data_IF_551224626476
#
_entry.id   IF_551224626476
#
_cell.length_a   1.000
_cell.length_b   1.000
_cell.length_c   1.000
_cell.angle_alpha   90.00
_cell.angle_beta   90.00
_cell.angle_gamma   90.00
#
_symmetry.space_group_name_H-M   'P 1'
#
loop_
_entity.id
_entity.type
_entity.pdbx_description
1 polymer ?
#
# COMPACT_ATOMS: atom_id res chain seq x y z
N UNK A 1 -17.71 -15.78 3.07
CA UNK A 1 -17.40 -14.46 2.38
C UNK A 1 -16.51 -14.92 1.37
N UNK A 2 -16.35 -15.09 0.07
CA UNK A 2 -15.20 -15.27 -0.75
C UNK A 2 -14.32 -13.94 -0.73
N UNK A 3 -12.62 -14.17 -1.09
CA UNK A 3 -11.42 -12.63 -1.28
C UNK A 3 -11.90 -12.42 -3.11
N UNK A 4 -11.50 -11.14 -3.14
CA UNK A 4 -11.61 -10.70 -4.37
C UNK A 4 -10.97 -11.16 -4.71
N UNK A 5 -11.06 -11.05 -6.57
CA UNK A 5 -10.33 -11.38 -7.12
C UNK A 5 -8.71 -10.69 -7.39
N UNK A 6 -9.22 -9.41 -7.62
CA UNK A 6 -8.44 -8.27 -7.21
C UNK A 6 -8.31 -7.56 -5.80
N UNK A 7 -6.87 -8.21 -5.24
CA UNK A 7 -6.61 -7.67 -3.93
C UNK A 7 -5.99 -5.52 -4.04
N UNK A 8 -6.74 -4.53 -4.18
CA UNK A 8 -5.93 -3.18 -3.44
C UNK A 8 -5.62 -3.26 -2.49
N UNK A 9 -4.24 -2.76 -2.07
CA UNK A 9 -3.89 -2.35 -0.61
C UNK A 9 -3.59 -0.51 -0.69
N UNK A 10 -3.91 0.16 -0.10
CA UNK A 10 -3.83 1.92 0.25
C UNK A 10 -2.72 1.36 1.41
N UNK A 11 -1.72 1.41 1.31
CA UNK A 11 -0.43 2.27 1.81
C UNK A 11 -1.05 3.89 2.56
N UNK A 12 -1.28 3.24 4.04
CA UNK A 12 -1.74 4.54 4.68
C UNK A 12 -0.57 5.18 4.99
N UNK A 13 0.11 6.04 3.95
CA UNK A 13 1.39 7.20 4.04
C UNK A 13 1.26 8.58 4.80
N UNK A 14 -0.08 8.70 5.17
CA UNK A 14 -0.21 10.25 5.94
C UNK A 14 -0.28 10.24 7.26
N UNK A 15 -0.20 10.83 7.94
CA UNK A 15 -0.39 11.01 9.75
C UNK A 15 -0.56 12.19 9.98
N UNK A 16 -0.82 12.80 10.99
CA UNK A 16 -1.38 14.36 11.79
C UNK A 16 -0.12 14.33 12.71
N UNK A 17 0.91 15.07 12.23
CA UNK A 17 2.04 15.72 13.11
C UNK A 17 1.93 16.78 14.21
N UNK A 18 1.76 16.44 15.40
CA UNK A 18 0.93 17.74 16.30
C UNK A 18 2.22 18.86 16.81
N UNK A 19 3.69 18.12 16.52
CA UNK A 19 4.54 19.33 16.83
C UNK A 19 4.52 20.31 15.64
N UNK A 20 4.40 19.85 14.73
CA UNK A 20 4.33 21.04 13.22
C UNK A 20 2.85 21.18 12.68
N UNK A 21 1.96 20.84 13.81
CA UNK A 21 0.05 20.56 13.73
C UNK A 21 -0.01 20.50 12.13
N UNK A 22 0.33 19.46 10.96
CA UNK A 22 0.08 19.60 10.29
C UNK A 22 0.26 17.78 9.59
N UNK A 23 -0.78 17.43 8.63
CA UNK A 23 -0.79 16.05 7.96
C UNK A 23 0.45 16.22 7.41
N UNK A 24 1.43 15.41 7.79
CA UNK A 24 2.64 15.11 7.12
C UNK A 24 2.80 13.30 6.74
N UNK A 25 3.49 13.25 5.23
CA UNK A 25 3.93 12.06 4.84
C UNK A 25 4.54 11.24 5.52
N UNK A 26 4.58 9.85 5.63
CA UNK A 26 5.32 8.36 5.89
C UNK A 26 6.44 8.81 5.08
N UNK A 27 7.99 8.83 4.97
CA UNK A 27 8.84 8.72 4.36
C UNK A 27 9.44 7.13 4.35
N UNK A 28 9.05 6.24 5.46
CA UNK A 28 9.55 4.87 5.59
C UNK A 28 9.61 3.62 4.75
N UNK A 29 10.63 3.33 4.51
CA UNK A 29 10.66 2.66 3.41
C UNK A 29 9.61 1.15 3.82
N UNK A 30 9.08 0.53 2.57
CA UNK A 30 8.21 -0.23 2.56
C UNK A 30 8.77 -1.23 1.30
N UNK A 31 8.85 -2.90 1.86
CA UNK A 31 9.45 -3.83 1.56
C UNK A 31 8.19 -3.94 0.40
N UNK A 32 7.65 -4.30 -0.84
CA UNK A 32 6.81 -4.81 -1.79
C UNK A 32 7.24 -6.28 -1.46
N UNK A 33 6.46 -7.06 -1.88
CA UNK A 33 6.95 -8.52 -2.14
C UNK A 33 6.51 -8.92 -3.24
N UNK A 34 7.04 -9.72 -3.90
CA UNK A 34 6.44 -10.64 -5.35
C UNK A 34 4.86 -11.50 -5.24
N UNK A 35 4.76 -11.78 -4.11
CA UNK A 35 3.74 -12.63 -3.53
C UNK A 35 3.18 -11.89 -2.52
N UNK A 36 1.97 -12.33 -1.81
CA UNK A 36 1.40 -11.94 -0.85
C UNK A 36 0.58 -13.26 -0.22
N UNK A 37 1.40 -13.60 0.56
CA UNK A 37 0.06 -14.77 1.46
C UNK A 37 -0.71 -13.96 2.89
N UNK A 38 -1.91 -14.07 2.68
CA UNK A 38 -3.13 -13.88 3.37
C UNK A 38 -2.99 -15.12 4.44
N UNK A 39 -2.95 -14.18 5.71
CA UNK A 39 -2.72 -15.27 6.55
C UNK A 39 -3.99 -16.64 6.57
N UNK A 40 -3.80 -17.84 7.10
CA UNK A 40 -5.13 -18.78 6.60
C UNK A 40 -6.17 -18.10 8.20
N UNK A 41 -7.52 -17.83 7.63
CA UNK A 41 -8.67 -18.40 8.44
C UNK A 41 -8.99 -19.54 7.80
N UNK A 42 -9.60 -19.90 8.84
CA UNK A 42 -9.72 -21.64 9.14
C UNK A 42 -10.27 -23.01 7.63
N UNK A 43 -10.48 -22.14 6.49
CA UNK A 43 -10.69 -23.09 5.64
C UNK A 43 -9.86 -23.06 4.23
N UNK A 44 -8.83 -21.75 4.51
CA UNK A 44 -8.28 -21.82 2.89
C UNK A 44 -6.56 -20.70 3.11
N UNK A 45 -5.31 -21.26 2.22
CA UNK A 45 -4.29 -20.66 2.13
C UNK A 45 -4.46 -19.90 0.92
N UNK A 46 -4.72 -18.55 0.62
CA UNK A 46 -4.58 -17.84 -0.38
C UNK A 46 -3.54 -16.89 -0.48
N UNK A 47 -3.28 -16.70 -1.63
CA UNK A 47 -1.60 -15.96 -2.21
C UNK A 47 -2.42 -14.98 -3.38
N UNK A 48 -1.74 -14.05 -3.16
CA UNK A 48 -1.80 -13.06 -4.53
C UNK A 48 -0.77 -12.86 -5.00
N UNK A 49 -0.19 -12.20 -5.93
CA UNK A 49 0.95 -12.14 -7.26
C UNK A 49 0.85 -10.53 -7.00
N UNK A 50 1.93 -9.92 -7.09
CA UNK A 50 1.53 -8.24 -7.37
C UNK A 50 1.54 -8.09 -8.96
N UNK A 51 0.72 -7.74 -9.33
CA UNK A 51 0.64 -6.84 -10.62
C UNK A 51 1.20 -5.88 -10.77
N UNK A 52 0.46 -4.52 -9.69
CA UNK A 52 1.14 -3.30 -9.97
C UNK A 52 1.70 -2.72 -8.84
N UNK A 53 2.32 -1.37 -8.75
CA UNK A 53 2.48 -0.88 -7.60
C UNK A 53 2.24 0.98 -8.06
N UNK A 54 1.82 2.01 -7.42
CA UNK A 54 1.96 3.25 -7.52
C UNK A 54 2.93 3.98 -6.73
N UNK A 55 3.68 4.71 -7.10
CA UNK A 55 4.71 5.33 -6.04
C UNK A 55 3.98 6.79 -6.58
N UNK A 56 4.17 7.65 -5.24
CA UNK A 56 3.61 8.82 -5.14
C UNK A 56 5.04 9.76 -4.72
N UNK A 57 5.46 10.57 -5.47
CA UNK A 57 6.75 11.45 -4.93
C UNK A 57 6.37 12.75 -4.50
N UNK A 58 6.53 13.59 -3.43
CA UNK A 58 6.29 15.03 -3.05
C UNK A 58 5.20 14.68 -1.65
N UNK A 59 4.39 15.63 -1.51
CA UNK A 59 3.51 15.83 0.10
C UNK A 59 2.34 15.62 0.07
N UNK A 60 1.23 15.77 1.43
CA UNK A 60 -0.01 15.54 0.85
C UNK A 60 -0.48 16.18 -0.37
N UNK A 61 -0.65 17.48 -0.84
CA UNK A 61 -1.41 18.45 -1.34
C UNK A 61 -0.96 18.75 -3.23
N UNK A 62 0.40 18.13 -3.46
CA UNK A 62 0.99 17.75 -4.74
C UNK A 62 2.13 16.91 -4.85
N UNK A 63 2.82 16.81 -5.80
CA UNK A 63 3.22 15.57 -5.92
C UNK A 63 3.07 14.72 -8.09
N UNK A 64 3.96 14.26 -7.87
CA UNK A 64 4.13 12.90 -9.10
C UNK A 64 3.77 11.80 -8.64
N UNK A 65 2.83 10.84 -9.48
CA UNK A 65 2.37 9.45 -9.60
C UNK A 65 3.08 8.99 -10.79
N UNK A 66 3.88 7.91 -9.93
CA UNK A 66 3.92 7.14 -11.33
C UNK A 66 3.55 5.24 -11.41
N UNK A 67 3.64 4.49 -12.29
CA UNK A 67 3.19 3.34 -11.65
C UNK A 67 4.02 2.04 -12.27
N UNK A 68 4.17 1.17 -11.64
CA UNK A 68 5.31 0.28 -12.27
C UNK A 68 3.86 -0.93 -12.45
N UNK A 69 4.40 -2.33 -13.46
CA UNK A 69 3.33 -2.70 -13.83
C UNK A 69 4.06 -4.04 -14.49
N UNK A 70 3.74 -4.98 -13.74
CA UNK A 70 4.68 -6.25 -14.20
C UNK A 70 4.46 -6.91 -15.69
#
# INVERSE_FOLDING_TARGET
>A
KHPPEVLTLLLKRFKFDYHVKKCVKIQSKVQIPSSLQIPPNEIQSLTYELYAYVDHFGELRHGHYTVTIK
#
